data_IF_182191690100
#
_entry.id   IF_182191690100
#
_cell.length_a   1.000
_cell.length_b   1.000
_cell.length_c   1.000
_cell.angle_alpha   90.00
_cell.angle_beta   90.00
_cell.angle_gamma   90.00
#
_symmetry.space_group_name_H-M   'P 1'
#
loop_
_entity.id
_entity.type
_entity.pdbx_description
1 polymer ?
#
# COMPACT_ATOMS: atom_id res chain seq x y z
N UNK A 1 -6.54 52.44 50.62
CA UNK A 1 -7.52 52.22 49.97
C UNK A 1 -7.56 51.85 48.56
N UNK A 2 -7.51 50.56 48.90
CA UNK A 2 -7.89 49.70 47.38
C UNK A 2 -9.50 49.50 47.21
N UNK A 3 -9.93 49.62 45.90
CA UNK A 3 -11.54 49.30 45.76
C UNK A 3 -11.25 47.74 45.90
N UNK A 4 -12.86 47.62 46.66
CA UNK A 4 -12.69 46.17 46.95
C UNK A 4 -13.54 44.94 45.77
N UNK A 5 -13.03 45.28 44.62
CA UNK A 5 -13.88 44.40 43.49
C UNK A 5 -12.88 44.33 42.49
N UNK A 6 -11.25 44.39 42.84
CA UNK A 6 -10.57 43.45 42.32
C UNK A 6 -10.56 41.91 42.45
N UNK A 7 -11.49 41.27 41.82
CA UNK A 7 -11.55 39.67 41.12
C UNK A 7 -10.03 39.40 40.69
N UNK A 8 -9.26 39.11 41.24
CA UNK A 8 -8.35 38.10 41.09
C UNK A 8 -9.02 37.01 39.85
N UNK A 9 -8.72 37.25 38.40
CA UNK A 9 -8.61 36.55 37.53
C UNK A 9 -7.58 35.73 37.53
N UNK A 10 -7.42 35.09 38.07
CA UNK A 10 -6.55 33.69 38.29
C UNK A 10 -6.91 33.26 36.78
N UNK A 11 -6.05 33.04 35.79
CA UNK A 11 -6.05 32.63 34.89
C UNK A 11 -6.36 31.44 35.16
N UNK A 12 -7.31 30.34 34.97
CA UNK A 12 -6.95 29.10 34.73
C UNK A 12 -5.94 28.85 33.53
N UNK A 13 -4.93 28.76 34.11
CA UNK A 13 -3.91 27.26 32.59
C UNK A 13 -4.58 26.40 32.80
N UNK A 14 -5.47 25.89 32.15
CA UNK A 14 -5.83 25.27 31.25
C UNK A 14 -4.68 24.46 30.83
N UNK A 15 -4.13 23.89 31.33
CA UNK A 15 -2.83 23.06 31.08
C UNK A 15 -2.98 22.47 29.47
N UNK A 16 -3.25 22.72 28.81
CA UNK A 16 -3.82 22.12 27.31
C UNK A 16 -2.66 20.96 27.63
N UNK A 17 -4.53 19.74 27.01
CA UNK A 17 -3.35 18.58 27.39
C UNK A 17 -2.56 18.22 26.31
N UNK A 18 -1.35 18.03 27.06
CA UNK A 18 -0.11 18.00 26.12
C UNK A 18 -0.47 17.03 25.56
N UNK A 19 -0.37 17.31 23.92
CA UNK A 19 -0.72 16.83 22.50
C UNK A 19 0.41 15.47 23.21
N UNK A 20 0.00 14.15 23.33
CA UNK A 20 0.89 13.00 23.21
C UNK A 20 0.99 13.08 22.21
N UNK A 21 2.14 12.53 21.27
CA UNK A 21 2.12 12.39 20.15
C UNK A 21 1.85 11.11 19.81
N UNK A 22 0.39 10.99 20.14
CA UNK A 22 -0.01 10.06 19.62
C UNK A 22 0.08 9.13 17.86
N UNK A 23 0.82 10.25 16.97
CA UNK A 23 0.69 9.71 15.47
C UNK A 23 1.96 9.14 14.96
N UNK A 24 2.96 8.79 16.16
CA UNK A 24 4.36 8.18 15.61
C UNK A 24 3.77 6.81 14.87
N UNK A 25 3.87 7.18 13.33
CA UNK A 25 3.19 5.81 12.50
C UNK A 25 4.21 4.59 12.32
N UNK A 26 3.67 3.79 12.74
CA UNK A 26 4.82 2.69 12.67
C UNK A 26 4.80 2.15 11.47
N UNK A 27 6.30 1.80 11.49
CA UNK A 27 7.24 0.67 10.52
C UNK A 27 7.48 -0.46 10.69
N UNK A 28 7.30 -1.43 10.03
CA UNK A 28 7.77 -3.21 9.57
C UNK A 28 9.58 -3.10 9.46
N UNK A 29 10.07 -3.68 10.35
CA UNK A 29 11.65 -3.51 9.81
C UNK A 29 12.31 -3.99 8.92
N UNK A 30 12.90 -3.31 7.67
CA UNK A 30 13.50 -3.39 6.07
C UNK A 30 13.93 -4.96 6.34
N UNK A 31 14.82 -5.01 7.70
CA UNK A 31 15.35 -6.59 7.55
C UNK A 31 14.35 -7.94 6.53
N UNK A 32 12.91 -7.73 7.22
CA UNK A 32 11.84 -8.62 7.05
C UNK A 32 11.91 -8.36 5.26
N UNK A 33 11.65 -7.22 4.53
CA UNK A 33 11.20 -7.23 3.37
C UNK A 33 13.04 -7.97 2.43
N UNK A 34 13.86 -7.43 3.06
CA UNK A 34 15.23 -8.25 2.47
C UNK A 34 15.26 -9.57 2.26
N UNK A 35 14.79 -10.12 3.82
CA UNK A 35 14.42 -11.54 4.06
C UNK A 35 13.62 -12.49 2.54
N UNK A 36 12.91 -11.84 2.54
CA UNK A 36 11.41 -12.09 1.67
C UNK A 36 11.76 -12.42 0.57
N UNK A 37 12.68 -11.10 0.07
CA UNK A 37 13.82 -11.02 -1.75
C UNK A 37 14.67 -12.14 -1.67
N UNK A 38 15.13 -12.72 -0.99
CA UNK A 38 16.42 -13.93 -1.06
C UNK A 38 15.69 -14.68 -1.98
N UNK A 39 14.65 -15.09 -2.03
CA UNK A 39 14.42 -16.52 -2.42
C UNK A 39 12.75 -15.96 -3.19
N UNK A 40 12.89 -15.68 -4.42
CA UNK A 40 11.45 -14.87 -4.92
C UNK A 40 10.16 -15.56 -5.82
N UNK A 41 10.69 -16.83 -5.74
CA UNK A 41 9.58 -17.92 -6.13
C UNK A 41 8.78 -18.51 -4.93
N UNK A 42 8.16 -17.92 -5.45
CA UNK A 42 6.57 -18.25 -4.97
C UNK A 42 5.24 -18.34 -5.94
N UNK A 43 4.10 -18.80 -5.36
CA UNK A 43 3.26 -19.34 -5.90
C UNK A 43 2.24 -18.38 -6.86
N UNK A 44 2.67 -17.10 -6.51
CA UNK A 44 2.46 -16.19 -7.65
C UNK A 44 3.95 -15.47 -8.82
N UNK A 45 4.73 -15.49 -8.36
CA UNK A 45 5.81 -15.36 -8.76
C UNK A 45 6.40 -16.70 -10.79
N UNK A 46 5.63 -18.16 -10.00
CA UNK A 46 5.80 -19.53 -10.49
C UNK A 46 4.39 -18.83 -11.81
N UNK A 47 3.32 -18.04 -11.06
CA UNK A 47 2.80 -18.41 -12.08
C UNK A 47 3.19 -17.30 -12.99
N UNK A 48 3.65 -16.19 -12.95
CA UNK A 48 4.34 -14.85 -13.77
C UNK A 48 5.18 -15.95 -14.67
N UNK A 49 5.96 -16.46 -14.10
CA UNK A 49 7.09 -17.00 -15.02
C UNK A 49 6.45 -18.17 -15.72
N UNK A 50 5.31 -18.86 -15.66
CA UNK A 50 4.88 -19.60 -16.60
C UNK A 50 3.77 -19.00 -17.98
N UNK A 51 3.64 -17.81 -17.69
CA UNK A 51 3.17 -17.02 -18.69
C UNK A 51 3.64 -16.06 -19.39
N UNK A 52 4.53 -15.30 -18.83
CA UNK A 52 5.29 -14.55 -19.15
C UNK A 52 7.18 -14.61 -19.44
N UNK A 53 7.40 -13.71 -20.34
CA UNK A 53 8.86 -13.55 -20.66
C UNK A 53 9.74 -13.38 -19.14
N UNK A 54 10.87 -14.36 -18.59
CA UNK A 54 11.29 -14.06 -17.96
C UNK A 54 12.08 -13.15 -17.21
N UNK A 55 12.73 -12.21 -18.15
CA UNK A 55 13.35 -11.14 -18.02
C UNK A 55 12.45 -10.17 -17.43
N UNK A 56 11.90 -9.97 -18.05
CA UNK A 56 10.06 -9.11 -17.79
C UNK A 56 9.66 -9.72 -16.01
N UNK A 57 9.77 -10.23 -15.83
CA UNK A 57 9.29 -11.58 -14.49
C UNK A 57 10.19 -10.53 -13.62
N UNK A 58 11.49 -10.61 -13.73
CA UNK A 58 12.69 -10.44 -12.75
C UNK A 58 12.61 -9.17 -12.14
N UNK A 59 12.49 -8.22 -13.64
CA UNK A 59 12.20 -6.89 -13.77
C UNK A 59 11.29 -6.33 -12.53
N UNK A 60 9.97 -6.72 -13.00
CA UNK A 60 8.70 -6.63 -12.38
C UNK A 60 9.19 -7.15 -10.48
N UNK A 61 10.12 -8.20 -10.60
CA UNK A 61 9.73 -8.69 -8.74
C UNK A 61 10.94 -7.77 -8.32
N UNK A 62 12.00 -7.41 -8.97
CA UNK A 62 13.06 -6.33 -8.11
C UNK A 62 11.84 -4.85 -8.29
N UNK A 63 11.44 -4.23 -9.67
CA UNK A 63 10.52 -3.07 -9.15
C UNK A 63 9.74 -2.80 -8.17
N UNK A 64 9.07 -3.67 -7.39
CA UNK A 64 7.75 -3.85 -6.94
C UNK A 64 8.54 -4.77 -6.12
N UNK A 65 9.36 -5.14 -5.62
CA UNK A 65 10.34 -5.86 -4.34
C UNK A 65 9.04 -7.01 -3.62
N UNK A 66 8.46 -7.84 -5.10
CA UNK A 66 7.92 -9.31 -4.45
C UNK A 66 8.39 -9.96 -3.55
N UNK A 67 8.14 -10.03 -2.25
CA UNK A 67 8.11 -10.43 -1.34
C UNK A 67 7.76 -12.12 -1.72
N UNK A 68 8.54 -12.95 -0.87
CA UNK A 68 8.21 -14.79 0.07
C UNK A 68 8.10 -14.85 1.04
N UNK A 69 6.96 -15.61 1.58
CA UNK A 69 6.95 -15.81 2.93
C UNK A 69 5.99 -17.23 3.07
N UNK A 70 6.94 -18.21 3.62
CA UNK A 70 6.15 -19.46 4.25
C UNK A 70 4.93 -19.35 4.98
N UNK A 71 3.37 -19.73 4.29
CA UNK A 71 2.41 -19.56 5.00
C UNK A 71 1.67 -20.58 4.75
N UNK A 72 0.27 -20.76 5.35
CA UNK A 72 -0.29 -22.38 4.84
C UNK A 72 0.00 -22.77 4.11
N UNK A 73 1.47 -23.62 4.40
CA UNK A 73 1.96 -24.81 4.44
C UNK A 73 2.35 -24.05 2.69
N UNK A 74 2.70 -23.25 2.24
CA UNK A 74 2.50 -22.86 1.03
C UNK A 74 3.42 -21.66 0.73
N UNK A 75 4.58 -21.57 -0.72
CA UNK A 75 5.38 -19.96 -0.52
C UNK A 75 4.23 -18.93 -0.98
N UNK A 76 3.59 -18.23 -0.05
CA UNK A 76 2.96 -16.72 -0.17
C UNK A 76 3.22 -15.59 -0.88
N UNK A 77 3.03 -14.71 -1.54
CA UNK A 77 3.72 -13.69 -1.99
C UNK A 77 3.59 -12.75 -1.48
N UNK A 78 4.12 -12.08 -0.93
CA UNK A 78 3.89 -10.32 0.13
C UNK A 78 4.08 -9.34 -0.49
N UNK A 79 3.32 -8.77 -1.05
CA UNK A 79 3.04 -7.35 -1.43
C UNK A 79 3.38 -6.20 -0.80
N UNK A 80 4.60 -5.80 -0.28
CA UNK A 80 4.84 -4.85 0.39
C UNK A 80 4.73 -3.31 -0.10
N UNK A 81 3.78 -2.49 1.60
CA UNK A 81 3.37 -1.46 0.99
C UNK A 81 4.82 -0.31 1.47
N UNK A 82 5.68 -0.20 0.29
CA UNK A 82 6.73 1.12 0.94
C UNK A 82 6.35 2.28 0.41
N UNK A 83 6.63 3.50 1.06
CA UNK A 83 6.29 4.30 0.76
C UNK A 83 7.44 5.36 0.24
N UNK A 84 7.20 6.84 -0.44
CA UNK A 84 8.12 7.31 -1.05
C UNK A 84 9.45 7.46 -0.71
N UNK A 85 9.79 6.94 0.74
CA UNK A 85 11.02 7.05 1.27
C UNK A 85 11.57 5.66 1.73
N UNK A 86 11.13 4.77 0.78
CA UNK A 86 11.45 3.45 0.68
C UNK A 86 11.07 2.71 2.21
N UNK A 87 10.61 3.35 3.09
CA UNK A 87 10.03 2.93 4.27
C UNK A 87 8.28 1.92 4.55
N UNK A 88 8.94 1.22 5.08
CA UNK A 88 8.37 -0.36 4.93
C UNK A 88 6.49 0.03 6.08
N UNK A 89 6.06 0.79 5.30
CA UNK A 89 4.28 0.40 6.18
C UNK A 89 4.08 -1.08 6.51
N UNK A 90 4.04 -1.68 5.94
CA UNK A 90 3.10 -2.95 5.72
C UNK A 90 3.22 -3.62 4.56
N UNK A 91 2.74 -5.02 5.05
CA UNK A 91 2.87 -6.23 3.39
C UNK A 91 1.51 -7.00 3.77
N UNK A 92 0.89 -7.08 2.34
CA UNK A 92 -0.38 -7.89 2.19
C UNK A 92 0.41 -9.30 2.04
N UNK A 93 -0.14 -10.11 2.18
CA UNK A 93 0.12 -11.81 2.19
C UNK A 93 -1.08 -12.44 1.61
N UNK A 94 -0.69 -13.04 0.33
CA UNK A 94 -1.77 -13.81 -0.22
C UNK A 94 -1.22 -14.61 -0.98
N UNK A 95 -2.20 -15.90 -0.68
CA UNK A 95 -1.96 -17.29 -1.86
C UNK A 95 -2.52 -16.67 -2.86
N UNK A 96 -1.92 -17.72 -4.38
CA UNK A 96 -2.56 -17.60 -5.42
C UNK A 96 -2.37 -19.21 -5.64
N UNK A 97 -3.27 -19.32 -6.79
CA UNK A 97 -2.66 -21.23 -7.40
C UNK A 97 -1.98 -21.03 -8.61
N UNK A 98 -0.66 -21.65 -8.25
CA UNK A 98 0.39 -21.62 -9.58
C UNK A 98 0.20 -21.36 -10.91
N UNK A 99 -0.65 -22.58 -11.34
CA UNK A 99 -1.32 -22.46 -12.66
C UNK A 99 -2.30 -22.16 -12.92
N UNK A 100 -3.16 -20.81 -12.35
CA UNK A 100 -4.35 -20.41 -12.82
C UNK A 100 -3.91 -18.76 -12.79
N UNK A 101 -3.13 -18.49 -11.34
CA UNK A 101 -3.37 -17.03 -10.84
C UNK A 101 -4.16 -16.78 -10.27
N UNK A 102 -5.33 -17.57 -10.01
CA UNK A 102 -6.28 -17.62 -9.14
C UNK A 102 -5.87 -17.15 -7.50
N UNK A 103 -6.57 -16.02 -7.09
CA UNK A 103 -6.56 -16.15 -5.65
C UNK A 103 -7.40 -17.24 -4.59
N UNK A 104 -6.71 -18.43 -3.97
CA UNK A 104 -6.90 -19.39 -3.18
C UNK A 104 -7.75 -18.68 -2.16
N UNK A 105 -9.08 -19.10 -2.27
CA UNK A 105 -10.27 -18.81 -1.40
C UNK A 105 -10.78 -19.81 -0.57
N UNK A 106 -10.35 -21.33 -0.60
CA UNK A 106 -10.82 -21.93 0.06
C UNK A 106 -9.74 -23.12 0.74
N UNK A 107 -10.28 -23.39 2.06
CA UNK A 107 -11.37 -23.49 3.02
C UNK A 107 -11.97 -22.02 3.58
N UNK A 108 -10.90 -21.13 3.26
CA UNK A 108 -10.83 -19.85 3.80
C UNK A 108 -10.37 -18.83 2.75
N UNK A 109 -10.46 -17.55 3.03
CA UNK A 109 -9.18 -16.56 1.98
C UNK A 109 -8.48 -16.88 2.59
N UNK A 110 -6.98 -16.90 1.66
CA UNK A 110 -5.44 -17.06 2.03
C UNK A 110 -5.15 -15.48 1.52
N UNK A 111 -5.36 -14.48 2.81
CA UNK A 111 -4.84 -13.02 3.06
C UNK A 111 -4.69 -12.50 4.46
N UNK A 112 -3.62 -12.19 4.09
CA UNK A 112 -3.01 -11.72 5.98
C UNK A 112 -2.58 -10.26 5.49
N UNK A 113 -2.18 -9.91 6.59
CA UNK A 113 -1.32 -7.82 6.59
C UNK A 113 -0.06 -8.89 7.50
N UNK A 114 1.50 -8.34 7.30
CA UNK A 114 1.86 -8.57 7.99
C UNK A 114 2.07 -8.14 9.39
N UNK A 115 1.35 -6.38 9.70
CA UNK A 115 1.15 -6.04 10.38
C UNK A 115 0.29 -6.49 11.54
N UNK A 116 -0.63 -7.42 11.79
CA UNK A 116 -1.62 -8.33 12.04
C UNK A 116 -1.02 -9.33 12.79
N UNK A 117 -0.72 -8.90 14.26
CA UNK A 117 -0.47 -9.93 15.20
C UNK A 117 -1.09 -11.40 14.87
N UNK A 118 -0.42 -12.08 14.18
CA UNK A 118 -0.07 -13.59 14.05
C UNK A 118 0.41 -14.84 14.88
N UNK A 119 -0.52 -15.81 15.48
CA UNK A 119 0.57 -17.06 16.38
C UNK A 119 1.93 -17.21 15.85
N UNK A 120 2.14 -17.13 14.91
CA UNK A 120 3.60 -16.66 13.79
C UNK A 120 4.15 -15.63 14.21
N UNK A 121 5.07 -15.18 15.50
CA UNK A 121 6.13 -14.42 15.83
C UNK A 121 7.11 -14.15 15.04
N UNK A 122 7.02 -14.67 13.77
CA UNK A 122 7.83 -14.41 12.60
C UNK A 122 8.15 -12.27 12.53
N UNK A 123 7.00 -11.89 12.83
CA UNK A 123 7.20 -10.40 12.38
C UNK A 123 6.86 -9.79 13.69
N UNK A 124 7.38 -10.04 14.41
CA UNK A 124 7.50 -9.32 16.15
C UNK A 124 6.11 -9.14 16.98
N UNK A 125 6.01 -9.19 18.04
CA UNK A 125 4.45 -8.90 18.66
C UNK A 125 4.62 -7.19 18.86
N UNK A 126 3.73 -7.00 17.63
CA UNK A 126 2.93 -5.70 17.18
C UNK A 126 1.70 -5.17 18.44
N UNK A 127 1.39 -5.31 19.51
CA UNK A 127 0.69 -4.58 19.64
C UNK A 127 0.31 -3.50 19.71
N UNK A 128 -0.83 -2.87 19.02
CA UNK A 128 -0.71 -1.07 18.82
C UNK A 128 -0.16 -0.83 17.72
N UNK A 129 -0.45 -1.69 16.62
CA UNK A 129 0.40 -1.24 15.37
C UNK A 129 0.07 -0.31 14.60
N UNK A 130 -0.01 1.48 14.73
CA UNK A 130 -0.37 2.53 14.05
C UNK A 130 -0.02 2.40 12.94
N UNK A 131 -1.05 1.84 12.12
CA UNK A 131 -0.79 1.78 10.48
C UNK A 131 -1.23 3.15 10.05
N UNK A 132 -0.60 3.46 8.93
CA UNK A 132 -0.50 4.32 7.83
C UNK A 132 -0.11 3.51 6.76
N UNK A 133 -1.37 2.99 5.93
CA UNK A 133 -1.40 2.07 4.49
C UNK A 133 -0.54 3.41 3.17
N UNK A 134 0.21 3.44 2.26
CA UNK A 134 0.28 3.79 1.23
C UNK A 134 -0.07 2.80 -0.27
N UNK A 135 0.22 3.09 -1.26
CA UNK A 135 -0.55 3.01 -2.66
C UNK A 135 0.83 1.85 -2.50
N UNK A 136 0.49 0.58 -3.33
CA UNK A 136 1.53 -0.34 -3.23
C UNK A 136 2.35 -0.08 -4.61
N UNK A 137 3.63 0.09 -4.63
CA UNK A 137 4.10 0.78 -5.70
C UNK A 137 4.75 2.37 -5.04
N UNK A 138 4.09 2.99 -4.02
CA UNK A 138 4.29 4.53 -3.76
C UNK A 138 5.89 4.49 -3.88
N UNK A 139 6.76 4.15 -3.72
CA UNK A 139 8.34 4.23 -3.65
C UNK A 139 8.76 4.39 -5.21
N UNK A 140 8.07 3.92 -5.94
CA UNK A 140 8.35 4.36 -7.41
C UNK A 140 8.26 6.36 -8.14
N UNK A 141 7.65 6.45 -7.24
CA UNK A 141 7.13 8.06 -7.21
C UNK A 141 8.29 8.93 -7.66
N UNK A 142 9.56 8.95 -7.38
CA UNK A 142 10.68 9.65 -7.68
C UNK A 142 11.66 9.04 -8.48
N UNK A 143 10.95 7.84 -9.74
CA UNK A 143 11.77 7.15 -10.18
C UNK A 143 11.80 8.59 -11.58
N UNK A 144 13.63 8.75 -11.94
CA UNK A 144 13.17 9.79 -12.95
C UNK A 144 12.98 9.68 -14.43
N UNK A 145 12.33 10.67 -14.82
CA UNK A 145 11.43 11.06 -15.55
C UNK A 145 9.97 10.27 -16.06
N UNK A 146 9.50 9.84 -14.75
CA UNK A 146 8.22 9.25 -14.65
C UNK A 146 7.69 9.93 -14.26
N UNK A 147 6.72 10.38 -15.02
CA UNK A 147 5.51 11.84 -14.71
C UNK A 147 3.98 11.28 -14.75
N UNK A 148 3.65 10.27 -15.32
CA UNK A 148 2.37 9.54 -15.13
C UNK A 148 2.42 7.90 -14.66
N UNK A 149 1.52 7.95 -13.42
CA UNK A 149 1.34 6.58 -13.09
C UNK A 149 -0.13 5.80 -13.40
N UNK A 150 -0.12 4.87 -13.68
CA UNK A 150 -1.37 4.28 -13.73
C UNK A 150 -2.29 3.43 -12.39
N UNK A 151 -3.07 3.95 -12.22
CA UNK A 151 -3.65 3.07 -10.76
C UNK A 151 -4.75 2.33 -10.82
N UNK A 152 -5.02 1.12 -10.41
CA UNK A 152 -5.88 -0.13 -10.20
C UNK A 152 -5.80 -0.33 -9.22
N UNK A 153 -7.12 -1.20 -8.64
CA UNK A 153 -7.67 -2.12 -7.38
C UNK A 153 -6.51 -2.79 -7.11
N UNK A 154 -6.07 -3.85 -7.84
CA UNK A 154 -5.46 -5.29 -6.70
C UNK A 154 -3.72 -4.75 -7.43
N UNK A 155 -3.06 -5.18 -6.24
CA UNK A 155 -1.30 -5.30 -6.28
C UNK A 155 -1.07 -6.44 -7.69
N UNK A 156 -1.81 -7.34 -7.98
CA UNK A 156 -1.61 -8.49 -8.82
C UNK A 156 -2.05 -7.99 -10.36
N UNK A 157 -2.98 -6.90 -10.28
CA UNK A 157 -3.09 -6.16 -11.44
C UNK A 157 -2.32 -5.56 -12.02
N UNK A 158 -2.19 -4.69 -10.58
CA UNK A 158 0.11 -3.57 -11.24
C UNK A 158 0.24 -4.50 -11.47
N UNK A 159 1.12 -5.47 -10.69
CA UNK A 159 2.37 -5.99 -11.29
C UNK A 159 2.15 -6.78 -12.69
N UNK A 160 0.86 -7.42 -13.51
CA UNK A 160 1.00 -8.18 -14.68
C UNK A 160 0.49 -6.66 -15.64
N UNK A 161 -0.08 -5.43 -15.38
CA UNK A 161 0.21 -4.62 -15.76
C UNK A 161 1.57 -4.36 -16.53
N UNK A 162 2.26 -4.17 -15.76
CA UNK A 162 3.54 -3.89 -15.71
C UNK A 162 4.56 -4.72 -16.50
N UNK A 163 4.36 -6.15 -16.29
CA UNK A 163 4.58 -7.13 -17.39
C UNK A 163 4.63 -6.61 -19.16
N UNK A 164 3.38 -6.33 -18.94
CA UNK A 164 2.53 -6.17 -20.59
C UNK A 164 2.58 -5.15 -21.18
N UNK A 165 3.09 -4.13 -20.19
CA UNK A 165 3.63 -3.04 -20.96
C UNK A 165 4.84 -2.18 -19.67
N UNK A 166 5.80 -2.65 -19.97
CA UNK A 166 6.89 -2.09 -19.27
C UNK A 166 7.72 -1.43 -19.18
N UNK A 167 7.38 -0.06 -19.81
CA UNK A 167 7.44 0.93 -19.60
C UNK A 167 6.54 1.79 -19.25
N UNK A 168 5.59 1.01 -18.43
CA UNK A 168 4.17 2.32 -17.95
C UNK A 168 4.84 1.78 -16.44
N UNK A 169 4.37 2.73 -15.57
CA UNK A 169 3.83 2.49 -14.07
C UNK A 169 3.41 2.06 -13.43
N UNK A 170 2.35 1.48 -12.92
CA UNK A 170 1.39 0.51 -12.54
C UNK A 170 1.30 1.08 -11.17
N UNK A 171 0.98 1.26 -10.02
CA UNK A 171 0.23 0.98 -8.59
C UNK A 171 -1.24 0.65 -8.59
N UNK A 172 -0.99 0.19 -7.22
CA UNK A 172 -2.06 -0.02 -6.98
C UNK A 172 -2.99 0.19 -5.52
N UNK A 173 -4.37 0.35 -5.11
CA UNK A 173 -5.11 0.86 -4.00
C UNK A 173 -4.89 -0.20 -2.84
N UNK A 174 -4.55 -1.02 -3.18
CA UNK A 174 -5.16 -2.82 -2.27
C UNK A 174 -6.42 -2.57 -1.95
N UNK A 175 -7.42 -1.85 -2.13
CA UNK A 175 -8.84 -2.33 -1.96
C UNK A 175 -9.74 -0.85 -2.76
N UNK A 176 -11.17 -1.04 -2.83
CA UNK A 176 -11.65 0.12 -3.40
C UNK A 176 -11.90 1.52 -2.25
N UNK A 177 -11.92 0.69 -1.71
CA UNK A 177 -11.94 2.15 -0.21
C UNK A 177 -10.87 2.69 -0.33
N UNK A 178 -9.47 2.45 -0.30
CA UNK A 178 -8.32 2.95 -0.01
C UNK A 178 -7.85 4.00 -0.95
N UNK A 179 -8.33 5.68 -1.25
CA UNK A 179 -7.98 6.47 -1.36
C UNK A 179 -8.27 7.49 -0.44
N UNK A 180 -7.68 8.38 -0.45
CA UNK A 180 -7.44 9.49 0.57
C UNK A 180 -6.51 10.32 0.08
N UNK A 181 -6.64 11.64 0.59
CA UNK A 181 -5.64 12.67 0.25
C UNK A 181 -3.74 12.52 0.84
N UNK A 182 -3.94 11.50 2.48
CA UNK A 182 -2.48 11.17 2.52
C UNK A 182 -2.08 10.01 1.76
N UNK A 183 -2.51 9.34 0.63
CA UNK A 183 -2.28 8.68 -0.43
C UNK A 183 -1.85 9.12 -1.58
N UNK A 184 -2.24 10.09 -2.07
CA UNK A 184 -2.35 10.77 -3.14
C UNK A 184 -1.55 11.98 -3.04
N UNK A 185 -0.86 12.28 -1.82
CA UNK A 185 0.21 13.05 -1.30
C UNK A 185 1.70 13.25 -2.27
N UNK A 186 2.01 12.05 -2.25
CA UNK A 186 3.49 11.94 -2.82
C UNK A 186 3.27 12.14 -4.19
N UNK A 187 1.68 12.02 -5.16
CA UNK A 187 1.72 12.42 -6.31
C UNK A 187 1.58 13.52 -6.85
N UNK A 188 1.51 14.51 -6.01
CA UNK A 188 0.62 15.92 -6.38
C UNK A 188 1.69 16.49 -7.75
N UNK A 189 3.10 15.96 -7.96
CA UNK A 189 3.34 16.44 -9.38
C UNK A 189 3.08 15.87 -10.74
N UNK A 190 1.99 14.79 -10.13
CA UNK A 190 2.23 12.96 -11.13
C UNK A 190 0.90 13.32 -11.34
N UNK A 191 0.95 12.95 -12.50
CA UNK A 191 -0.38 12.43 -13.59
C UNK A 191 -0.87 10.86 -12.87
N UNK A 192 -1.89 10.91 -12.58
CA UNK A 192 -2.81 9.53 -11.83
C UNK A 192 -3.99 9.20 -13.19
N UNK A 193 -3.83 8.03 -13.59
CA UNK A 193 -4.79 7.50 -14.29
C UNK A 193 -5.60 6.21 -13.48
N UNK A 194 -6.54 6.50 -13.37
CA UNK A 194 -7.49 5.14 -12.56
C UNK A 194 -8.17 4.55 -13.48
N UNK A 195 -8.00 3.38 -13.42
CA UNK A 195 -9.06 2.41 -13.93
C UNK A 195 -9.35 1.28 -12.89
N UNK A 196 -10.91 1.97 -12.90
CA UNK A 196 -11.74 1.66 -11.83
C UNK A 196 -12.16 -0.31 -12.31
N UNK A 197 -12.23 -1.50 -11.54
CA UNK A 197 -12.87 -2.37 -11.70
C UNK A 197 -13.97 -1.99 -12.34
N UNK A 198 -14.83 -2.97 -13.76
CA UNK A 198 -16.21 -3.16 -13.80
C UNK A 198 -16.69 -2.70 -12.54
N UNK A 199 -18.05 -2.45 -12.93
CA UNK A 199 -19.60 -2.42 -11.67
C UNK A 199 -19.61 -1.38 -10.92
N UNK A 200 -19.61 -1.06 -9.67
CA UNK A 200 -19.87 0.06 -8.70
C UNK A 200 -18.43 0.72 -8.21
N UNK A 201 -17.60 0.03 -8.57
CA UNK A 201 -16.46 0.92 -8.47
C UNK A 201 -15.94 1.98 -9.09
N UNK A 202 -16.01 2.25 -9.98
CA UNK A 202 -16.60 2.88 -11.29
C UNK A 202 -17.26 4.63 -10.38
N UNK A 203 -17.96 4.70 -9.41
CA UNK A 203 -18.76 5.34 -8.81
C UNK A 203 -18.26 5.71 -7.77
N UNK A 204 -17.43 4.83 -7.17
CA UNK A 204 -17.28 4.64 -5.64
C UNK A 204 -15.89 5.32 -5.62
N UNK A 205 -14.99 5.42 -6.86
CA UNK A 205 -13.93 6.18 -7.23
C UNK A 205 -14.21 7.25 -7.84
N UNK A 206 -14.71 7.64 -8.86
CA UNK A 206 -15.41 9.24 -8.53
C UNK A 206 -15.68 10.17 -7.40
N UNK A 207 -16.24 9.41 -6.96
CA UNK A 207 -17.21 9.72 -5.57
C UNK A 207 -15.95 10.40 -4.91
N UNK A 208 -15.09 9.78 -4.41
CA UNK A 208 -13.69 9.41 -3.47
C UNK A 208 -12.68 10.57 -4.23
N UNK A 209 -12.37 10.72 -5.42
CA UNK A 209 -11.66 11.44 -6.07
C UNK A 209 -12.14 12.78 -6.62
N UNK A 210 -13.79 12.88 -6.73
CA UNK A 210 -13.85 14.39 -6.79
C UNK A 210 -13.22 15.37 -6.00
N UNK A 211 -13.28 15.28 -4.74
CA UNK A 211 -12.93 16.48 -3.50
C UNK A 211 -10.78 16.66 -4.64
N UNK A 212 -10.50 16.03 -4.73
CA UNK A 212 -9.33 16.02 -4.98
C UNK A 212 -8.86 16.35 -6.59
N UNK A 213 -9.56 16.33 -7.49
CA UNK A 213 -9.19 16.61 -8.96
C UNK A 213 -9.16 18.08 -9.29
N UNK A 214 -9.35 19.19 -8.62
CA UNK A 214 -8.15 20.58 -8.26
C UNK A 214 -7.07 20.57 -8.13
N UNK A 215 -6.78 19.82 -7.44
CA UNK A 215 -5.41 19.82 -6.97
C UNK A 215 -4.15 18.77 -7.46
N UNK A 216 -5.17 17.50 -7.78
CA UNK A 216 -4.07 16.68 -8.33
C UNK A 216 -4.86 16.17 -10.05
N UNK A 217 -3.31 16.53 -10.38
CA UNK A 217 -3.59 15.72 -12.31
C UNK A 217 -4.10 14.43 -12.11
N UNK A 218 -5.50 14.45 -12.26
CA UNK A 218 -6.15 13.09 -12.00
C UNK A 218 -7.30 13.09 -13.35
N UNK A 219 -7.01 11.78 -14.28
CA UNK A 219 -7.98 10.79 -15.35
C UNK A 219 -8.57 9.74 -14.45
N UNK A 220 -10.00 9.62 -14.78
CA UNK A 220 -10.27 8.91 -14.49
C UNK A 220 -11.01 7.83 -15.95
N UNK A 221 -10.26 6.56 -16.16
CA UNK A 221 -11.06 5.74 -17.70
C UNK A 221 -11.51 4.85 -16.99
N UNK A 222 -12.96 5.00 -17.77
CA UNK A 222 -14.43 4.13 -17.33
C UNK A 222 -14.20 3.00 -18.59
N UNK A 223 -13.93 1.54 -18.26
CA UNK A 223 -14.00 0.48 -19.42
C UNK A 223 -15.31 0.07 -19.86
#
# INVERSE_FOLDING_TARGET
DLPKDAQLYVSNNEVKPEYQEKDSVNYINSKYVTKSLEEPLNSFTYFLYNHFQRDLVDMMIRRYRLGTVEKWNNRAVVFWQLDEDFDCRTGKIMLYDRNTGKRVKKPYNHITWVHCPTKDKEYGEISDFNLKQVFFGEHLVHTPGIEEFHVVESEKTAVICSIMKPNTYWIATGGLQNIGEDRLRPFIDKKLIFYPDKGNSSNTWKNKLKPFMDDYNIVIKIG
#
